data_IF_623381049467
#
_entry.id   IF_623381049467
#
_cell.length_a   1.000
_cell.length_b   1.000
_cell.length_c   1.000
_cell.angle_alpha   90.00
_cell.angle_beta   90.00
_cell.angle_gamma   90.00
#
_symmetry.space_group_name_H-M   'P 1'
#
loop_
_entity.id
_entity.type
_entity.pdbx_description
1 polymer ?
#
# COMPACT_ATOMS: atom_id res chain seq x y z
N UNK A 1 -58.11 -67.22 -0.78
CA UNK A 1 -58.13 -66.01 0.10
C UNK A 1 -57.58 -64.59 0.01
N UNK A 2 -56.11 -65.06 -0.83
CA UNK A 2 -55.10 -63.57 -0.53
C UNK A 2 -55.79 -62.33 -1.52
N UNK A 3 -56.52 -63.14 -2.72
CA UNK A 3 -56.65 -61.86 -4.11
C UNK A 3 -58.03 -60.88 -3.36
N UNK A 4 -58.54 -61.25 -2.45
CA UNK A 4 -59.71 -59.95 -2.26
C UNK A 4 -59.24 -59.08 -1.37
N UNK A 5 -58.06 -59.00 -1.01
CA UNK A 5 -57.54 -57.95 -0.43
C UNK A 5 -56.75 -56.77 -0.93
N UNK A 6 -56.54 -56.71 -2.19
CA UNK A 6 -55.82 -56.01 -3.25
C UNK A 6 -56.83 -55.23 -3.74
N UNK A 7 -58.00 -55.73 -3.86
CA UNK A 7 -59.12 -54.83 -4.54
C UNK A 7 -59.82 -54.50 -3.77
N UNK A 8 -59.61 -54.17 -2.44
CA UNK A 8 -60.52 -53.23 -1.15
C UNK A 8 -59.04 -52.45 -1.42
N UNK A 9 -57.82 -52.18 -1.37
CA UNK A 9 -56.91 -50.79 -1.85
C UNK A 9 -56.95 -50.38 -2.99
N UNK A 10 -58.46 -49.59 -3.16
CA UNK A 10 -58.37 -48.23 -3.91
C UNK A 10 -57.28 -48.08 -4.22
N UNK A 11 -56.90 -47.21 -5.89
CA UNK A 11 -55.61 -46.82 -6.01
C UNK A 11 -55.32 -45.50 -5.10
N UNK A 12 -54.40 -45.70 -4.42
CA UNK A 12 -53.94 -44.35 -3.62
C UNK A 12 -53.90 -43.31 -4.54
N UNK A 13 -55.34 -42.27 -3.99
CA UNK A 13 -55.20 -40.92 -4.51
C UNK A 13 -53.98 -40.45 -4.12
N UNK A 14 -52.65 -39.85 -5.61
CA UNK A 14 -51.72 -39.35 -5.13
C UNK A 14 -52.10 -37.30 -5.03
N UNK A 15 -52.05 -36.87 -4.04
CA UNK A 15 -52.30 -35.34 -3.83
C UNK A 15 -51.27 -34.55 -4.32
N UNK A 16 -52.16 -33.71 -5.08
CA UNK A 16 -51.75 -33.21 -6.31
C UNK A 16 -50.08 -32.44 -5.24
N UNK A 17 -48.64 -32.68 -5.97
CA UNK A 17 -47.62 -31.94 -5.51
C UNK A 17 -47.62 -30.85 -6.10
N UNK A 18 -48.27 -29.13 -5.12
CA UNK A 18 -48.16 -27.93 -5.29
C UNK A 18 -46.90 -28.37 -4.98
N UNK A 19 -46.28 -27.81 -6.72
CA UNK A 19 -44.75 -27.31 -6.58
C UNK A 19 -45.19 -25.25 -6.10
N UNK A 20 -44.58 -25.34 -5.12
CA UNK A 20 -44.30 -24.14 -5.13
C UNK A 20 -44.19 -23.13 -6.23
N UNK A 21 -45.13 -21.92 -6.63
CA UNK A 21 -44.33 -21.19 -7.40
C UNK A 21 -43.77 -20.15 -7.25
N UNK A 22 -42.78 -19.99 -8.70
CA UNK A 22 -41.65 -19.37 -8.26
C UNK A 22 -41.75 -17.74 -8.26
N UNK A 23 -43.02 -17.34 -7.98
CA UNK A 23 -43.53 -15.98 -7.34
C UNK A 23 -43.09 -15.45 -6.24
N UNK A 24 -42.74 -16.11 -4.85
CA UNK A 24 -42.22 -15.89 -3.81
C UNK A 24 -40.78 -15.67 -4.18
N UNK A 25 -40.03 -16.43 -4.78
CA UNK A 25 -38.68 -15.76 -5.95
C UNK A 25 -38.11 -15.02 -6.11
N UNK A 26 -38.95 -14.58 -7.23
CA UNK A 26 -38.78 -14.01 -8.07
C UNK A 26 -39.40 -12.01 -7.15
N UNK A 27 -40.20 -12.34 -6.14
CA UNK A 27 -40.47 -11.10 -5.36
C UNK A 27 -39.08 -10.58 -4.67
N UNK A 28 -38.25 -11.56 -3.81
CA UNK A 28 -37.40 -11.67 -2.75
C UNK A 28 -36.36 -11.35 -4.37
N UNK A 29 -35.82 -11.24 -5.16
CA UNK A 29 -35.08 -10.98 -6.26
C UNK A 29 -35.02 -9.90 -6.55
N UNK A 30 -36.37 -9.47 -6.99
CA UNK A 30 -36.60 -8.11 -6.96
C UNK A 30 -36.54 -6.79 -6.17
N UNK A 31 -36.72 -7.56 -4.87
CA UNK A 31 -36.83 -6.27 -3.65
C UNK A 31 -35.07 -6.40 -3.30
N UNK A 32 -34.29 -7.16 -3.24
CA UNK A 32 -33.06 -7.25 -3.76
C UNK A 32 -32.51 -6.70 -4.42
N UNK A 33 -32.82 -6.66 -5.45
CA UNK A 33 -31.94 -6.08 -6.75
C UNK A 33 -32.77 -4.29 -6.73
N UNK A 34 -33.88 -4.10 -5.91
CA UNK A 34 -34.07 -2.49 -6.20
C UNK A 34 -33.36 -2.14 -4.71
N UNK A 35 -33.43 -2.44 -3.41
CA UNK A 35 -32.45 -2.03 -2.21
C UNK A 35 -30.93 -2.07 -3.19
N UNK A 36 -30.47 -2.78 -3.69
CA UNK A 36 -29.00 -2.65 -4.25
C UNK A 36 -28.89 -1.70 -5.29
N UNK A 37 -29.79 -1.44 -5.86
CA UNK A 37 -29.83 -0.27 -6.34
C UNK A 37 -30.04 1.40 -5.75
N UNK A 38 -31.17 1.09 -4.57
CA UNK A 38 -31.35 2.77 -4.17
C UNK A 38 -30.10 2.52 -3.45
N UNK A 39 -29.26 1.88 -2.83
CA UNK A 39 -28.26 2.09 -1.47
C UNK A 39 -27.33 2.73 -2.89
N UNK A 40 -27.05 2.24 -4.43
CA UNK A 40 -26.01 2.62 -5.16
C UNK A 40 -26.56 4.06 -5.65
N UNK A 41 -27.82 4.35 -5.96
CA UNK A 41 -28.32 5.60 -5.99
C UNK A 41 -28.02 6.98 -4.85
N UNK A 42 -28.48 6.44 -3.82
CA UNK A 42 -28.20 6.91 -2.35
C UNK A 42 -26.86 7.25 -2.06
N UNK A 43 -25.84 6.71 -2.80
CA UNK A 43 -24.16 6.98 -2.41
C UNK A 43 -23.76 6.46 -1.28
N UNK A 44 -24.56 5.59 -0.33
CA UNK A 44 -24.45 5.13 1.01
C UNK A 44 -23.06 3.86 0.73
N UNK A 45 -22.19 4.01 1.34
CA UNK A 45 -21.18 3.45 1.45
C UNK A 45 -21.11 2.79 2.81
N UNK A 46 -22.30 1.22 2.11
CA UNK A 46 -22.33 0.16 2.95
C UNK A 46 -21.15 0.12 3.54
N UNK A 47 -21.02 -0.19 4.80
CA UNK A 47 -19.38 -0.75 5.61
C UNK A 47 -19.20 -1.96 5.51
N UNK A 48 -19.05 -3.23 4.13
CA UNK A 48 -18.61 -4.06 4.45
C UNK A 48 -18.13 -4.51 5.33
N UNK A 49 -17.89 -5.70 6.09
CA UNK A 49 -17.12 -6.16 7.03
C UNK A 49 -16.27 -6.18 6.60
N UNK A 50 -15.37 -5.56 7.63
CA UNK A 50 -14.05 -5.09 7.24
C UNK A 50 -12.85 -3.96 6.00
N UNK A 51 -14.09 -3.19 5.35
CA UNK A 51 -13.98 -2.26 4.89
C UNK A 51 -13.44 -1.11 5.56
N UNK A 52 -12.02 -0.69 5.27
CA UNK A 52 -11.44 0.49 6.28
C UNK A 52 -11.01 -0.08 7.69
N UNK A 53 -10.94 -1.57 7.96
CA UNK A 53 -10.23 -1.94 9.10
C UNK A 53 -8.86 -2.23 8.70
N UNK A 54 -8.34 -2.55 7.55
CA UNK A 54 -7.37 -2.82 6.99
C UNK A 54 -6.33 -1.66 6.41
N UNK A 55 -6.58 -0.35 7.37
CA UNK A 55 -5.21 0.81 6.36
C UNK A 55 -4.39 0.87 7.55
N UNK A 56 -3.48 0.97 6.33
CA UNK A 56 -1.99 1.21 7.28
C UNK A 56 -1.81 2.71 8.68
N UNK A 57 -1.88 2.27 9.47
CA UNK A 57 -1.67 3.14 10.38
C UNK A 57 -0.36 3.96 10.44
N UNK A 58 -0.43 5.34 10.77
CA UNK A 58 0.84 6.28 11.16
C UNK A 58 1.51 5.46 12.47
N UNK A 59 1.32 5.07 12.99
CA UNK A 59 1.63 4.41 14.22
C UNK A 59 3.00 3.20 14.16
N UNK A 60 2.66 2.45 13.13
CA UNK A 60 4.13 1.54 12.07
C UNK A 60 4.10 1.76 10.94
N UNK A 61 3.69 2.31 9.81
CA UNK A 61 3.48 2.89 8.67
C UNK A 61 3.90 4.35 8.25
N UNK A 62 5.08 4.99 7.57
CA UNK A 62 5.41 6.25 7.40
C UNK A 62 4.46 6.91 6.41
N UNK A 63 3.23 6.89 6.58
CA UNK A 63 2.20 6.91 5.71
C UNK A 63 2.06 8.71 5.21
N UNK A 64 2.21 9.84 6.49
CA UNK A 64 2.58 10.88 6.37
C UNK A 64 3.58 11.60 5.88
N UNK A 65 4.60 10.55 6.29
CA UNK A 65 6.04 10.99 5.42
C UNK A 65 6.91 10.39 4.04
N UNK A 66 5.44 9.73 3.61
CA UNK A 66 5.38 8.64 2.38
C UNK A 66 4.22 10.02 1.31
N UNK A 67 3.67 10.23 1.68
CA UNK A 67 2.55 11.07 1.07
C UNK A 67 3.75 12.58 0.99
N UNK A 68 4.59 13.02 1.66
CA UNK A 68 5.32 14.34 1.53
C UNK A 68 6.09 14.15 0.26
N UNK A 69 7.20 12.41 0.33
CA UNK A 69 7.76 12.15 -0.45
C UNK A 69 6.93 12.24 -2.31
N UNK A 70 6.19 11.46 -2.01
CA UNK A 70 5.38 11.20 -3.26
C UNK A 70 4.70 12.81 -4.00
N UNK A 71 3.91 13.66 -3.07
CA UNK A 71 4.10 14.93 -3.55
C UNK A 71 5.44 15.71 -3.85
N UNK A 72 6.28 15.34 -3.44
CA UNK A 72 7.64 16.18 -3.95
C UNK A 72 8.15 14.87 -5.16
N UNK A 73 7.88 14.08 -5.21
CA UNK A 73 8.42 13.14 -6.32
C UNK A 73 7.71 13.72 -7.96
N UNK A 74 6.26 14.34 -7.71
CA UNK A 74 5.63 14.32 -8.92
C UNK A 74 6.06 13.57 -9.96
N UNK A 75 5.50 14.38 -11.00
CA UNK A 75 6.17 14.02 -12.80
C UNK A 75 7.54 13.89 -12.73
N UNK A 76 8.31 13.76 -11.86
CA UNK A 76 10.05 13.39 -11.85
C UNK A 76 10.64 12.29 -13.04
N UNK A 77 11.00 13.17 -13.94
CA UNK A 77 11.42 12.45 -15.46
C UNK A 77 12.17 11.06 -15.32
N UNK A 78 12.60 11.32 -13.31
CA UNK A 78 13.71 9.94 -13.38
C UNK A 78 13.32 9.64 -12.30
N UNK A 79 13.47 7.88 -11.80
CA UNK A 79 12.82 7.46 -10.52
C UNK A 79 14.00 8.24 -9.63
N UNK A 80 13.55 8.40 -8.47
CA UNK A 80 14.41 8.80 -7.28
C UNK A 80 14.90 7.53 -6.51
N UNK A 81 15.84 7.65 -5.92
CA UNK A 81 16.93 7.05 -5.05
C UNK A 81 16.68 7.57 -3.48
N UNK A 82 16.08 6.25 -2.88
CA UNK A 82 15.91 6.19 -1.84
C UNK A 82 16.86 5.52 -0.80
N UNK A 83 17.49 5.98 0.03
CA UNK A 83 17.90 5.33 1.27
C UNK A 83 16.65 5.02 2.36
N UNK A 84 16.06 4.35 2.53
CA UNK A 84 15.14 3.64 3.61
C UNK A 84 15.87 2.23 4.25
N UNK A 85 14.76 3.03 5.93
CA UNK A 85 14.80 1.68 6.66
C UNK A 85 14.30 0.35 5.86
N UNK A 86 14.63 -0.86 6.09
CA UNK A 86 14.05 -1.82 5.55
C UNK A 86 12.59 -1.83 5.53
N UNK A 87 12.13 -1.91 7.30
CA UNK A 87 11.07 -2.03 7.60
C UNK A 87 9.77 -1.30 7.08
N UNK A 88 10.51 0.01 6.51
CA UNK A 88 9.55 0.40 5.29
C UNK A 88 9.45 0.36 4.01
N UNK A 89 10.35 -0.49 3.13
CA UNK A 89 10.31 -0.64 1.81
C UNK A 89 9.16 -1.23 0.95
N UNK A 90 8.97 -2.52 1.60
CA UNK A 90 7.57 -2.63 0.82
C UNK A 90 6.34 -2.14 0.97
N UNK A 91 6.14 -0.82 1.95
CA UNK A 91 5.16 0.04 1.77
C UNK A 91 5.41 1.15 0.65
N UNK A 92 6.85 1.49 0.75
CA UNK A 92 7.08 2.59 0.30
C UNK A 92 7.27 2.47 -1.08
N UNK A 93 7.48 0.55 -1.89
CA UNK A 93 7.31 0.32 -2.96
C UNK A 93 6.16 0.36 -3.43
N UNK A 94 5.27 0.29 -2.54
CA UNK A 94 3.04 -0.11 -2.55
C UNK A 94 2.90 1.56 -3.04
N UNK A 95 3.53 2.47 -1.73
CA UNK A 95 3.00 3.46 -1.58
C UNK A 95 3.69 4.61 -2.68
N UNK A 96 4.78 4.93 -3.18
CA UNK A 96 5.26 5.59 -4.06
C UNK A 96 6.03 5.00 -5.17
N UNK A 97 5.47 4.15 -5.44
CA UNK A 97 6.06 3.35 -6.91
C UNK A 97 7.32 3.93 -7.79
N UNK A 98 7.36 5.32 -7.95
CA UNK A 98 8.29 6.23 -8.31
C UNK A 98 9.60 6.19 -7.94
N UNK A 99 9.46 5.73 -6.43
CA UNK A 99 10.66 5.82 -5.42
C UNK A 99 11.79 4.09 -5.89
N UNK A 100 12.93 4.66 -6.10
CA UNK A 100 13.83 3.47 -6.00
C UNK A 100 14.34 3.08 -4.37
N UNK A 101 13.88 2.36 -3.97
CA UNK A 101 13.90 1.87 -2.88
C UNK A 101 15.04 0.90 -2.53
N UNK A 102 16.17 1.25 -1.63
CA UNK A 102 17.02 0.80 -1.40
C UNK A 102 17.27 -0.78 -0.55
N UNK A 103 16.16 -1.03 0.10
CA UNK A 103 16.34 -2.27 0.65
C UNK A 103 14.59 -2.65 1.15
N UNK A 104 14.28 -3.59 1.09
CA UNK A 104 12.92 -4.36 2.00
C UNK A 104 13.12 -5.48 2.87
N UNK A 105 12.11 -6.19 3.27
CA UNK A 105 12.00 -7.25 3.93
C UNK A 105 12.23 -9.05 2.93
N UNK A 106 12.17 -8.61 1.84
CA UNK A 106 12.08 -9.76 0.93
C UNK A 106 13.81 -10.09 0.47
N UNK A 107 14.05 -10.74 2.02
CA UNK A 107 15.63 -10.44 1.81
C UNK A 107 16.17 -11.80 1.23
N UNK A 108 15.27 -12.66 0.68
CA UNK A 108 15.55 -13.50 -0.32
C UNK A 108 16.00 -13.18 -1.38
N UNK A 109 15.60 -11.67 -1.93
CA UNK A 109 15.57 -11.28 -2.89
C UNK A 109 17.42 -10.24 -3.16
N UNK A 110 17.91 -10.22 -2.20
CA UNK A 110 19.48 -9.96 -1.72
C UNK A 110 20.17 -10.77 -1.65
N UNK A 111 20.97 -10.69 -2.48
CA UNK A 111 22.80 -10.96 -1.76
C UNK A 111 23.09 -11.13 -0.28
N UNK A 112 23.49 -11.66 0.65
CA UNK A 112 23.91 -11.83 2.10
C UNK A 112 24.88 -10.39 1.96
N UNK A 113 25.77 -10.42 1.03
CA UNK A 113 26.61 -9.14 0.82
C UNK A 113 25.75 -7.89 1.73
N UNK A 114 24.76 -8.09 0.16
CA UNK A 114 23.57 -6.71 0.52
C UNK A 114 23.27 -6.52 1.99
N UNK A 115 22.65 -7.53 2.12
CA UNK A 115 21.78 -7.68 3.94
C UNK A 115 23.14 -7.05 5.06
N UNK A 116 24.07 -7.65 4.62
CA UNK A 116 25.48 -7.64 5.68
C UNK A 116 25.99 -5.82 5.32
N UNK A 117 25.93 -5.34 3.59
CA UNK A 117 26.04 -3.83 4.06
C UNK A 117 24.81 -3.22 4.72
N UNK A 118 23.98 -3.58 4.63
CA UNK A 118 23.00 -2.82 5.02
C UNK A 118 22.57 -2.70 6.63
N UNK A 119 23.23 -3.67 7.26
CA UNK A 119 23.43 -3.96 8.76
C UNK A 119 24.62 -2.99 9.09
N UNK A 120 25.62 -3.09 8.64
CA UNK A 120 26.57 -1.94 8.61
C UNK A 120 26.31 -0.79 8.77
N UNK A 121 25.81 0.03 7.75
CA UNK A 121 25.34 1.48 7.71
C UNK A 121 24.55 1.86 8.90
N UNK A 122 23.44 0.48 9.05
CA UNK A 122 22.55 1.03 10.86
C UNK A 122 23.48 0.88 11.53
N UNK A 123 24.77 -0.34 11.85
CA UNK A 123 25.89 -0.03 12.94
C UNK A 123 26.67 1.52 12.82
N UNK A 124 27.11 1.74 12.08
CA UNK A 124 27.88 2.52 11.17
C UNK A 124 27.45 3.93 10.41
N UNK A 125 26.60 4.48 10.70
CA UNK A 125 25.87 5.87 10.10
C UNK A 125 26.62 6.72 9.38
N UNK A 126 28.54 6.68 9.78
CA UNK A 126 29.74 7.68 9.21
C UNK A 126 29.84 6.86 7.97
N UNK A 127 29.60 5.67 7.58
CA UNK A 127 29.61 5.22 6.02
C UNK A 127 28.36 5.85 5.23
N UNK A 128 27.33 5.77 5.79
CA UNK A 128 26.47 6.25 4.81
C UNK A 128 26.71 7.36 3.26
N UNK A 129 27.40 8.60 3.92
CA UNK A 129 28.04 9.18 2.67
C UNK A 129 28.43 8.65 1.59
N UNK A 130 29.59 7.66 1.81
CA UNK A 130 29.60 6.67 0.80
C UNK A 130 28.76 5.81 0.08
N UNK A 131 27.93 5.56 0.64
CA UNK A 131 26.90 4.15 0.08
C UNK A 131 26.11 5.59 -0.61
N UNK A 132 26.11 6.70 0.22
CA UNK A 132 25.17 7.94 -1.01
C UNK A 132 25.62 8.54 -2.05
N UNK A 133 26.87 8.31 -2.15
CA UNK A 133 27.51 8.42 -3.27
C UNK A 133 27.85 7.38 -4.49
N UNK A 134 27.49 6.39 -3.81
CA UNK A 134 27.80 5.03 -5.21
C UNK A 134 26.32 5.03 -5.28
N UNK A 135 25.51 4.94 -4.49
CA UNK A 135 23.99 4.81 -5.01
C UNK A 135 22.79 5.99 -5.72
N UNK A 136 23.55 7.42 -5.67
CA UNK A 136 23.16 8.90 -5.56
C UNK A 136 21.59 9.09 -5.20
N UNK A 137 21.77 8.61 -4.03
CA UNK A 137 20.43 9.01 -2.96
C UNK A 137 19.90 10.37 -2.85
N UNK A 138 18.79 10.84 -3.33
CA UNK A 138 17.97 11.42 -3.71
C UNK A 138 17.58 11.89 -2.44
N UNK A 139 16.66 10.91 -1.53
CA UNK A 139 16.23 10.82 -0.02
C UNK A 139 16.55 10.25 0.70
N UNK A 140 16.36 10.26 2.19
CA UNK A 140 16.28 9.24 2.87
C UNK A 140 15.12 9.35 3.82
N UNK A 141 14.18 8.35 3.84
CA UNK A 141 13.34 7.61 4.52
C UNK A 141 13.44 6.48 5.47
N UNK A 142 13.84 7.19 7.11
CA UNK A 142 14.58 6.21 8.12
C UNK A 142 13.79 6.53 9.62
N UNK A 143 13.73 5.46 10.13
CA UNK A 143 12.84 5.90 11.31
C UNK A 143 13.39 7.14 12.29
N UNK A 144 12.50 7.52 13.19
CA UNK A 144 12.68 8.93 13.66
C UNK A 144 13.85 8.83 14.96
N UNK A 145 13.26 7.64 15.34
CA UNK A 145 14.63 7.68 16.86
C UNK A 145 15.88 6.53 16.61
N UNK A 146 15.91 6.52 15.15
CA UNK A 146 17.06 6.03 14.72
C UNK A 146 18.35 6.57 14.94
N UNK A 147 19.69 5.94 15.19
CA UNK A 147 21.12 6.10 15.27
C UNK A 147 21.09 6.97 13.60
N UNK A 148 20.93 6.45 12.43
CA UNK A 148 20.85 7.10 11.44
C UNK A 148 20.01 8.15 10.96
N UNK A 149 19.38 8.30 11.59
CA UNK A 149 18.14 9.59 11.76
C UNK A 149 19.44 10.91 12.02
N UNK A 150 19.67 10.40 13.64
CA UNK A 150 20.36 11.40 14.49
C UNK A 150 21.49 12.23 13.21
N UNK A 151 22.38 10.79 12.93
CA UNK A 151 23.37 10.98 11.55
C UNK A 151 23.61 12.02 10.76
N UNK A 152 22.18 11.68 9.80
CA UNK A 152 21.89 12.35 8.59
C UNK A 152 21.08 13.90 9.20
N UNK A 153 20.81 14.58 10.34
CA UNK A 153 20.50 15.34 10.60
C UNK A 153 21.53 16.36 11.39
N UNK A 154 22.34 15.43 11.78
CA UNK A 154 23.89 16.34 11.76
C UNK A 154 25.11 16.62 10.58
N UNK A 155 24.72 15.75 9.60
CA UNK A 155 25.56 15.76 8.67
C UNK A 155 25.51 17.01 7.60
N UNK A 156 24.52 17.81 7.77
CA UNK A 156 24.27 18.75 6.80
C UNK A 156 24.26 18.87 5.11
N UNK A 157 24.39 17.71 4.66
CA UNK A 157 24.28 16.80 3.73
C UNK A 157 22.70 16.73 2.97
N UNK A 158 21.87 16.88 4.37
CA UNK A 158 20.78 16.74 3.91
C UNK A 158 19.26 17.93 4.75
N UNK A 159 18.27 17.97 3.66
CA UNK A 159 17.79 18.59 4.46
C UNK A 159 16.19 17.85 4.63
N UNK A 160 15.68 18.69 6.08
CA UNK A 160 14.68 17.84 6.38
C UNK A 160 13.28 18.40 5.84
N UNK A 161 12.65 17.22 5.42
CA UNK A 161 11.27 17.63 4.92
C UNK A 161 10.23 17.23 5.70
N UNK A 162 10.01 16.08 6.53
CA UNK A 162 8.93 15.44 7.49
C UNK A 162 9.93 14.83 8.39
N UNK A 163 8.73 15.20 9.54
CA UNK A 163 9.21 14.39 10.29
C UNK A 163 7.96 13.52 11.68
N UNK A 164 8.02 12.80 12.20
CA UNK A 164 6.36 12.14 13.04
C UNK A 164 7.01 11.04 13.92
N UNK A 165 6.53 10.73 14.98
CA UNK A 165 6.87 9.74 15.93
C UNK A 165 7.56 8.28 15.38
N UNK A 166 7.21 8.29 13.71
CA UNK A 166 7.45 6.76 13.27
C UNK A 166 8.65 7.27 12.27
N UNK A 167 8.56 7.81 11.17
CA UNK A 167 9.71 8.26 10.48
C UNK A 167 10.29 10.01 10.10
N UNK A 168 11.19 9.66 9.74
CA UNK A 168 11.75 11.05 9.51
C UNK A 168 12.05 10.73 7.84
N UNK A 169 11.45 11.76 7.08
CA UNK A 169 12.09 12.38 5.19
C UNK A 169 13.23 13.30 5.51
N UNK A 170 14.07 12.75 4.82
CA UNK A 170 15.26 14.13 4.52
C UNK A 170 15.18 13.82 2.78
N UNK A 171 15.97 15.17 2.35
CA UNK A 171 16.32 15.68 0.80
C UNK A 171 17.79 15.71 0.58
N UNK A 172 18.44 14.82 0.15
CA UNK A 172 19.83 15.25 -0.10
C UNK A 172 20.14 16.79 -0.65
N UNK A 173 20.70 17.72 0.24
CA UNK A 173 20.93 18.90 -0.37
C UNK A 173 21.68 19.21 -1.89
N UNK A 174 22.96 18.28 -2.16
CA UNK A 174 23.03 17.79 -3.73
C UNK A 174 22.17 17.34 -5.00
N UNK A 175 21.09 17.34 -4.41
CA UNK A 175 20.08 16.80 -5.36
C UNK A 175 19.06 17.73 -5.84
N UNK A 176 18.91 18.64 -4.74
CA UNK A 176 18.05 19.87 -4.92
C UNK A 176 19.19 20.88 -5.89
N UNK A 177 20.25 20.66 -5.90
CA UNK A 177 20.90 21.80 -7.01
C UNK A 177 20.91 21.62 -8.30
N UNK A 178 20.06 19.92 -9.06
CA UNK A 178 20.47 19.86 -10.15
C UNK A 178 18.64 20.28 -10.73
N UNK A 179 17.72 20.03 -9.94
CA UNK A 179 16.45 20.47 -10.29
C UNK A 179 16.04 22.03 -11.07
N UNK A 180 17.05 22.99 -10.24
CA UNK A 180 17.40 24.76 -10.88
C UNK A 180 17.58 24.72 -11.81
N UNK A 181 19.09 24.15 -12.11
CA UNK A 181 19.81 24.00 -13.23
C UNK A 181 19.41 24.02 -14.88
N UNK A 182 18.29 22.99 -14.76
CA UNK A 182 17.50 22.53 -16.14
C UNK A 182 16.38 23.60 -16.33
N UNK A 183 16.14 24.30 -15.11
CA UNK A 183 14.64 25.66 -15.68
C UNK A 183 15.56 26.98 -16.44
N UNK A 184 16.81 27.21 -16.39
CA UNK A 184 17.86 28.62 -17.21
C UNK A 184 18.40 28.15 -18.28
N UNK A 185 17.54 27.42 -19.17
CA UNK A 185 17.47 27.69 -20.57
C UNK A 185 17.08 27.64 -22.07
N UNK A 186 16.29 28.62 -22.05
CA UNK A 186 15.25 29.09 -23.11
C UNK A 186 16.37 30.32 -24.13
N UNK A 187 16.81 30.08 -25.02
CA UNK A 187 17.14 30.92 -26.14
C UNK A 187 16.06 31.56 -26.63
N UNK A 188 15.65 32.62 -26.44
CA UNK A 188 15.12 33.26 -27.43
C UNK A 188 16.04 33.72 -28.63
N UNK A 189 14.98 33.32 -29.83
CA UNK A 189 15.53 34.03 -31.23
C UNK A 189 14.01 33.98 -32.03
#
# INVERSE_FOLDING_TARGET
ACRKWLDAIGPLKSAPRRRPGAWPFAVVVIVLFAAALGIQAAGWRIPLIGAGRCAPTNAIWPVQAVAVLDSDLGDANRPAHVFNEMRFGGYLAYAAPAAKIYIDDRCELYRVEGLLRYIELQRRPERIPGEAARYRFDYALVRTDSPVCTFLKSSGDWSLMHTDATATLLKSTSASSSSCAIAKHQPHG
#
